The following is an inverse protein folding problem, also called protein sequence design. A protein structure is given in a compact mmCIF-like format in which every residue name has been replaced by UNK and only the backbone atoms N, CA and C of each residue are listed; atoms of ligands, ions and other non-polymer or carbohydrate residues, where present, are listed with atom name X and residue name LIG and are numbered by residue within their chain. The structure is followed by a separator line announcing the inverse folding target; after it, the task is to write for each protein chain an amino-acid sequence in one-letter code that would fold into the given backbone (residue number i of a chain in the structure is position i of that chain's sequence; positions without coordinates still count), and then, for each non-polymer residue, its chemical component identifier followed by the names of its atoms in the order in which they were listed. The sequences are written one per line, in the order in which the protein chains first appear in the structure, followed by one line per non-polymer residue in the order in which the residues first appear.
data_IF_033369255316
#
_entry.id   IF_033369255316
#
_cell.length_a   1.000
_cell.length_b   1.000
_cell.length_c   1.000
_cell.angle_alpha   90.00
_cell.angle_beta   90.00
_cell.angle_gamma   90.00
#
_symmetry.space_group_name_H-M   'P 1'
#
loop_
_entity.id
_entity.type
_entity.pdbx_description
1 polymer ?
#
# COMPACT_ATOMS: atom_id res chain seq x y z
N UNK A 1 4.43 6.43 27.53
CA UNK A 1 4.57 5.10 27.51
C UNK A 1 3.66 4.27 26.82
N UNK A 2 3.55 3.65 25.81
CA UNK A 2 2.95 2.55 25.56
C UNK A 2 2.10 2.01 26.73
N UNK A 3 0.93 1.69 26.90
CA UNK A 3 0.01 0.74 27.98
C UNK A 3 0.76 -0.02 28.62
N UNK A 4 0.73 -0.96 29.38
CA UNK A 4 1.36 -1.79 29.61
C UNK A 4 0.95 -3.61 29.58
N UNK A 5 -0.78 -3.14 29.08
CA UNK A 5 -1.30 -3.81 28.27
C UNK A 5 -1.61 -3.69 26.67
N UNK A 6 -1.06 -3.40 25.69
CA UNK A 6 -0.97 -3.10 24.34
C UNK A 6 -1.01 -4.74 23.74
N UNK A 7 -1.87 -4.90 23.39
CA UNK A 7 -2.00 -6.17 22.74
C UNK A 7 -1.26 -6.10 21.17
N UNK A 8 -0.48 -7.46 20.83
CA UNK A 8 0.35 -7.47 20.20
C UNK A 8 -0.33 -8.33 18.88
N UNK A 9 -0.67 -7.13 17.80
CA UNK A 9 -1.39 -7.54 16.70
C UNK A 9 -1.09 -8.90 16.17
N UNK A 10 -1.40 -10.22 15.04
CA UNK A 10 -0.51 -10.41 14.33
C UNK A 10 0.32 -10.07 13.67
N UNK A 11 1.37 -11.02 13.02
CA UNK A 11 2.74 -10.55 12.35
C UNK A 11 2.61 -11.13 11.19
N UNK A 12 2.76 -10.50 10.19
CA UNK A 12 3.25 -10.82 8.82
C UNK A 12 4.51 -10.78 8.93
N UNK A 13 5.00 -11.85 7.90
CA UNK A 13 6.99 -10.89 7.22
C UNK A 13 6.71 -11.67 5.60
N UNK A 14 7.07 -10.31 5.35
CA UNK A 14 7.56 -10.49 3.47
C UNK A 14 8.68 -11.49 3.61
N UNK A 15 8.43 -12.54 3.00
CA UNK A 15 9.52 -13.34 2.76
C UNK A 15 10.34 -13.02 1.28
N UNK A 16 9.55 -12.59 0.24
CA UNK A 16 9.67 -12.26 -0.70
C UNK A 16 9.19 -11.39 -1.81
N UNK A 17 9.48 -10.62 -2.94
CA UNK A 17 8.85 -9.49 -3.81
C UNK A 17 8.30 -10.31 -4.90
N UNK A 18 6.98 -10.12 -5.51
CA UNK A 18 7.18 -10.14 -6.84
C UNK A 18 6.74 -8.83 -7.58
N UNK A 19 7.50 -9.56 -8.56
CA UNK A 19 7.27 -7.71 -9.70
C UNK A 19 5.96 -8.20 -10.48
N UNK A 20 5.69 -6.64 -10.84
CA UNK A 20 4.24 -6.60 -10.74
C UNK A 20 4.07 -5.72 -12.06
N UNK A 21 3.94 -5.85 -13.06
CA UNK A 21 3.57 -4.76 -14.02
C UNK A 21 1.78 -4.47 -13.98
N UNK A 22 1.61 -3.03 -13.59
CA UNK A 22 0.90 -2.47 -13.55
C UNK A 22 0.17 -1.74 -14.54
N UNK A 23 0.83 -1.80 -15.95
CA UNK A 23 0.17 -1.49 -17.22
C UNK A 23 0.38 0.35 -17.07
N UNK A 24 1.00 1.23 -16.48
CA UNK A 24 0.65 2.42 -16.40
C UNK A 24 2.25 2.79 -16.85
N UNK A 25 1.80 3.85 -17.99
CA UNK A 25 3.16 4.80 -18.91
C UNK A 25 3.62 5.44 -18.05
N UNK A 26 4.73 5.76 -18.27
CA UNK A 26 6.13 7.28 -17.47
C UNK A 26 5.55 8.34 -17.88
N UNK A 27 4.34 8.55 -18.57
CA UNK A 27 3.70 9.37 -19.02
C UNK A 27 2.65 10.13 -17.63
N UNK A 28 2.26 8.86 -17.36
CA UNK A 28 1.03 8.45 -16.18
C UNK A 28 1.50 9.50 -15.01
N UNK A 29 2.60 8.40 -14.60
CA UNK A 29 3.09 8.43 -13.42
C UNK A 29 3.14 9.88 -12.42
N UNK A 30 3.30 11.31 -12.84
CA UNK A 30 3.30 12.21 -12.59
C UNK A 30 1.57 12.57 -12.26
N UNK A 31 0.56 12.07 -12.52
CA UNK A 31 -0.59 12.16 -12.38
C UNK A 31 -1.58 12.10 -11.52
N UNK A 32 -0.27 11.01 -10.60
CA UNK A 32 -0.64 10.43 -9.60
C UNK A 32 -0.18 11.11 -8.21
N UNK A 33 0.50 12.30 -8.71
CA UNK A 33 1.22 13.09 -7.47
C UNK A 33 0.24 14.65 -7.52
N UNK A 34 -0.53 14.67 -8.74
CA UNK A 34 -1.02 16.17 -8.67
C UNK A 34 -2.70 15.85 -8.54
N UNK A 35 -3.36 16.76 -8.23
CA UNK A 35 -4.98 16.44 -7.90
C UNK A 35 -5.79 16.18 -8.84
N UNK A 36 -5.21 17.65 -9.64
CA UNK A 36 -5.95 17.94 -11.14
C UNK A 36 -5.67 16.99 -12.04
N UNK A 37 -4.29 16.64 -12.03
CA UNK A 37 -4.10 15.63 -13.01
C UNK A 37 -4.75 14.06 -12.99
N UNK A 38 -4.58 13.64 -11.59
CA UNK A 38 -4.94 12.22 -11.36
C UNK A 38 -6.56 12.24 -11.87
N UNK A 39 -7.12 13.49 -11.08
CA UNK A 39 -8.92 12.82 -11.85
C UNK A 39 -9.10 13.24 -13.20
N UNK A 40 -7.99 13.14 -13.90
CA UNK A 40 -8.20 13.51 -15.22
C UNK A 40 -8.36 12.13 -16.20
N UNK A 41 -7.31 11.25 -15.14
CA UNK A 41 -6.83 10.02 -15.73
C UNK A 41 -8.32 8.92 -15.82
N UNK A 42 -8.29 7.97 -17.13
CA UNK A 42 -8.95 7.41 -17.54
C UNK A 42 -8.86 6.47 -15.92
N UNK A 43 -10.43 6.08 -15.68
CA UNK A 43 -10.74 5.40 -14.91
C UNK A 43 -9.43 3.57 -14.48
N UNK A 44 -9.81 2.81 -15.72
CA UNK A 44 -9.54 1.73 -16.26
C UNK A 44 -7.56 1.80 -15.73
N UNK A 45 -7.32 2.77 -15.40
CA UNK A 45 -5.57 3.05 -15.57
C UNK A 45 -5.33 3.55 -13.83
N UNK A 46 -6.57 4.11 -13.44
CA UNK A 46 -6.24 4.23 -11.96
C UNK A 46 -7.13 2.74 -11.31
N UNK A 47 -7.70 1.86 -11.85
CA UNK A 47 -8.29 0.76 -11.51
C UNK A 47 -7.10 -0.40 -11.55
N UNK A 48 -6.16 -0.31 -11.92
CA UNK A 48 -5.04 -1.36 -12.61
C UNK A 48 -4.13 -1.37 -11.27
N UNK A 49 -3.83 -0.40 -10.42
CA UNK A 49 -3.06 0.56 -9.59
C UNK A 49 -3.71 -0.62 -8.51
N UNK A 50 -2.68 -1.60 -7.65
CA UNK A 50 -2.51 -2.66 -6.72
C UNK A 50 -2.90 -1.86 -5.47
N UNK A 51 -4.23 -1.97 -4.78
CA UNK A 51 -4.61 -1.09 -3.66
C UNK A 51 -3.70 -2.10 -2.23
N UNK A 52 -2.95 -3.33 -2.68
CA UNK A 52 -1.94 -4.36 -1.89
C UNK A 52 -1.39 -3.47 -0.93
N UNK A 53 -0.54 -4.28 -0.17
CA UNK A 53 0.96 -3.88 0.02
C UNK A 53 1.81 -4.28 -0.78
N UNK A 54 2.61 -2.82 -1.29
CA UNK A 54 3.72 -3.10 -2.32
C UNK A 54 4.33 -1.81 -2.24
N UNK A 55 5.90 -2.14 -2.81
CA UNK A 55 7.08 -1.34 -3.08
C UNK A 55 7.19 -0.59 -4.08
N UNK A 56 7.72 0.37 -4.20
CA UNK A 56 7.64 1.35 -5.87
C UNK A 56 5.95 1.72 -6.73
N UNK A 57 5.82 1.90 -8.07
CA UNK A 57 4.95 2.22 -8.55
C UNK A 57 4.23 3.44 -8.40
N UNK A 58 3.01 3.58 -8.45
CA UNK A 58 2.73 4.62 -8.00
C UNK A 58 1.39 4.03 -6.66
N UNK A 59 1.06 5.53 -5.87
CA UNK A 59 0.15 4.88 -5.03
C UNK A 59 -1.17 4.90 -5.24
N UNK A 60 -2.19 4.11 -4.92
CA UNK A 60 -3.36 3.97 -4.38
C UNK A 60 -4.16 4.41 -3.71
N UNK A 61 -4.90 6.35 -4.15
CA UNK A 61 -4.98 7.23 -3.11
C UNK A 61 -6.83 6.80 -2.98
N UNK A 62 -7.63 6.29 -2.04
CA UNK A 62 -8.41 6.53 -1.24
C UNK A 62 -9.25 7.64 -0.85
N UNK A 63 -8.08 8.44 -0.53
CA UNK A 63 -8.98 9.88 -0.51
C UNK A 63 -8.35 11.15 -1.66
N UNK A 64 -7.16 11.76 -1.57
CA UNK A 64 -6.90 12.61 -2.47
C UNK A 64 -5.18 12.21 -2.24
N UNK A 65 -4.50 12.50 -3.60
CA UNK A 65 -3.18 12.80 -3.84
C UNK A 65 -2.82 14.22 -2.79
N UNK A 66 -3.56 14.90 -2.72
CA UNK A 66 -3.26 16.43 -2.22
C UNK A 66 -2.49 16.36 -1.16
N UNK A 67 -2.98 15.66 -0.06
CA UNK A 67 -2.42 14.65 1.18
C UNK A 67 -0.91 13.96 1.52
N UNK A 68 -0.43 13.84 0.02
CA UNK A 68 1.15 13.65 -0.30
C UNK A 68 2.00 14.43 -0.38
N UNK A 69 3.46 14.14 0.65
CA UNK A 69 4.47 14.97 0.65
C UNK A 69 5.01 15.54 -0.96
N UNK A 70 4.49 16.88 -1.10
CA UNK A 70 5.03 17.38 -2.21
C UNK A 70 6.31 18.14 -2.68
N UNK A 71 7.13 18.18 -4.03
CA UNK A 71 8.23 18.31 -4.08
C UNK A 71 9.18 17.26 -4.24
N UNK A 72 10.50 17.13 -3.21
CA UNK A 72 11.73 16.40 -3.71
C UNK A 72 11.25 15.09 -2.88
N UNK A 73 9.79 15.01 -2.53
CA UNK A 73 9.64 13.25 -2.21
C UNK A 73 9.08 12.40 -2.96
N UNK A 74 9.79 11.08 -2.85
CA UNK A 74 9.64 9.79 -3.57
C UNK A 74 8.58 9.31 -2.94
N UNK A 75 7.79 8.49 -3.54
CA UNK A 75 6.82 7.48 -3.09
C UNK A 75 7.53 6.04 -3.26
N UNK A 76 7.74 5.05 -2.39
CA UNK A 76 8.39 3.93 -2.29
C UNK A 76 7.23 2.68 -2.19
N UNK A 77 5.98 2.85 -1.31
CA UNK A 77 5.62 1.95 -1.12
C UNK A 77 4.22 2.26 -0.49
N UNK A 78 3.29 1.34 -0.17
CA UNK A 78 2.27 1.93 0.17
C UNK A 78 2.11 0.24 1.67
N UNK A 79 1.30 0.21 2.73
CA UNK A 79 0.81 -0.95 3.20
C UNK A 79 -0.75 -0.98 3.64
N UNK A 80 -1.56 -1.71 3.26
CA UNK A 80 -2.84 -2.32 3.28
C UNK A 80 -3.23 -2.30 4.54
N UNK A 81 -4.18 -2.61 4.89
CA UNK A 81 -5.25 -2.67 6.42
C UNK A 81 -5.28 -4.04 6.50
N UNK A 82 -5.20 -4.77 5.14
CA UNK A 82 -5.32 -6.32 4.82
C UNK A 82 -4.12 -7.28 4.85
N UNK A 83 -3.91 -8.28 5.63
CA UNK A 83 -2.26 -8.83 4.73
C UNK A 83 -3.17 -10.19 3.88
N UNK A 84 -2.54 -9.64 2.48
CA UNK A 84 -2.71 -10.24 1.09
C UNK A 84 -1.77 -11.43 1.15
N UNK A 85 -2.35 -12.78 0.86
CA UNK A 85 -1.40 -14.42 0.98
C UNK A 85 -1.19 -14.57 -0.58
N UNK A 86 -0.47 -14.39 -1.11
CA UNK A 86 -0.56 -15.14 -2.88
C UNK A 86 -0.49 -16.97 -2.65
N UNK A 87 -0.03 -17.32 -1.62
CA UNK A 87 0.10 -18.76 -1.46
C UNK A 87 -0.51 -19.17 -0.06
N UNK A 88 -1.52 -20.57 -0.13
CA UNK A 88 -1.94 -20.72 1.42
C UNK A 88 -0.63 -20.96 2.50
N UNK A 89 -1.24 -20.39 3.83
CA UNK A 89 -0.29 -20.84 5.01
C UNK A 89 0.19 -22.59 4.88
N UNK A 90 1.34 -23.14 5.16
CA UNK A 90 1.86 -23.96 5.23
C UNK A 90 1.13 -24.53 6.79
N UNK A 91 0.67 -24.05 7.54
CA UNK A 91 0.35 -24.90 8.51
C UNK A 91 -1.42 -23.61 8.65
N UNK A 92 -2.31 -24.78 9.56
CA UNK A 92 -3.85 -23.50 9.48
C UNK A 92 -3.11 -22.35 11.00
N UNK A 93 -3.55 -21.54 10.18
CA UNK A 93 -3.77 -20.01 11.66
C UNK A 93 -4.96 -19.45 11.09
N UNK A 94 -5.51 -19.51 12.65
CA UNK A 94 -6.52 -19.29 13.00
C UNK A 94 -7.28 -17.83 12.50
N UNK A 95 -6.48 -16.90 12.18
CA UNK A 95 -6.44 -15.41 11.92
C UNK A 95 -6.71 -15.29 10.17
N UNK A 96 -6.30 -16.31 9.29
CA UNK A 96 -6.22 -16.36 8.11
C UNK A 96 -7.24 -16.76 7.55
N UNK A 97 -8.19 -16.52 6.02
CA UNK A 97 -8.88 -17.12 5.78
C UNK A 97 -9.20 -17.32 4.09
N UNK A 98 -9.14 -18.24 3.76
CA UNK A 98 -9.44 -18.40 1.98
C UNK A 98 -9.98 -17.16 1.44
N UNK A 99 -9.30 -16.56 0.32
CA UNK A 99 -10.07 -15.87 -0.35
C UNK A 99 -10.62 -16.40 -1.82
N UNK A 100 -12.03 -16.76 -1.48
CA UNK A 100 -13.10 -16.98 -2.88
C UNK A 100 -12.75 -16.09 -3.83
N UNK A 101 -12.65 -14.71 -3.48
CA UNK A 101 -13.09 -14.14 -4.81
C UNK A 101 -11.27 -13.86 -5.52
N UNK A 102 -10.39 -14.42 -4.91
CA UNK A 102 -9.38 -14.36 -5.82
C UNK A 102 -8.61 -12.78 -5.80
N UNK A 103 -9.04 -11.77 -4.66
CA UNK A 103 -8.74 -10.45 -4.81
C UNK A 103 -6.87 -10.64 -5.27
N UNK A 104 -6.96 -9.67 -6.74
CA UNK A 104 -5.49 -9.43 -7.22
C UNK A 104 -4.62 -10.50 -7.10
N UNK A 105 -5.50 -12.05 -6.97
CA UNK A 105 -4.65 -12.85 -7.21
C UNK A 105 -3.98 -13.32 -5.94
N UNK A 106 -4.65 -13.05 -4.73
CA UNK A 106 -4.38 -13.45 -3.61
C UNK A 106 -4.94 -14.77 -3.47
N UNK A 107 -4.59 -15.77 -2.31
CA UNK A 107 -5.26 -16.86 -2.34
C UNK A 107 -5.86 -16.65 -0.76
N UNK A 108 -5.43 -16.13 0.17
CA UNK A 108 -5.55 -16.06 1.68
C UNK A 108 -5.46 -14.40 2.19
N UNK A 109 -6.01 -14.56 3.25
CA UNK A 109 -6.00 -13.02 3.47
C UNK A 109 -6.18 -12.95 4.80
N UNK A 110 -5.90 -11.89 5.81
CA UNK A 110 -5.85 -11.88 7.20
C UNK A 110 -6.04 -10.34 7.40
N UNK A 111 -6.25 -10.16 8.86
CA UNK A 111 -6.49 -8.54 9.51
C UNK A 111 -4.97 -8.24 9.17
N UNK A 112 -5.02 -6.99 9.18
CA UNK A 112 -3.82 -6.27 9.19
C UNK A 112 -3.60 -5.18 10.13
N UNK A 113 -2.46 -4.23 9.86
CA UNK A 113 -2.34 -3.03 10.68
C UNK A 113 -3.58 -1.94 10.54
N UNK A 114 -3.97 -1.36 11.75
CA UNK A 114 -5.35 -0.53 11.53
C UNK A 114 -5.21 0.77 11.33
N UNK A 115 -5.59 1.67 10.03
CA UNK A 115 -5.54 2.24 9.79
C UNK A 115 -6.59 3.13 9.46
N UNK A 116 -7.81 2.95 10.56
CA UNK A 116 -8.97 3.27 10.64
C UNK A 116 -9.93 2.37 9.73
N UNK A 117 -10.83 2.92 9.05
CA UNK A 117 -11.72 2.33 8.47
C UNK A 117 -11.20 1.65 7.14
N UNK A 118 -10.37 0.95 7.15
CA UNK A 118 -10.11 0.30 5.72
C UNK A 118 -8.89 0.93 4.72
N UNK A 119 -8.36 1.35 6.11
CA UNK A 119 -7.12 2.47 5.61
C UNK A 119 -6.15 2.20 4.49
N UNK A 120 -5.41 3.06 3.97
CA UNK A 120 -3.69 2.26 3.83
C UNK A 120 -2.94 3.65 3.73
N UNK A 121 -2.15 2.65 4.25
CA UNK A 121 -0.46 3.95 4.97
C UNK A 121 0.10 4.28 3.63
N UNK A 122 0.87 5.21 3.26
CA UNK A 122 1.95 5.42 2.27
C UNK A 122 3.41 5.57 2.67
N UNK A 123 4.43 5.42 1.83
CA UNK A 123 5.64 5.52 2.40
C UNK A 123 6.51 6.29 1.54
N UNK A 124 6.75 7.41 2.12
CA UNK A 124 7.39 9.11 1.05
C UNK A 124 9.03 8.55 1.05
N UNK A 125 10.01 8.85 0.66
CA UNK A 125 11.45 9.01 0.68
C UNK A 125 12.10 10.60 0.26
N UNK A 126 12.91 11.30 1.19
CA UNK A 126 13.55 12.64 0.60
C UNK A 126 14.84 12.35 0.96
N UNK A 127 15.45 12.17 -1.03
CA UNK A 127 17.00 12.20 -1.00
C UNK A 127 17.66 13.29 -0.25
N UNK A 128 18.64 13.18 0.81
CA UNK A 128 19.45 13.89 1.62
C UNK A 128 20.44 13.92 1.45
N UNK A 129 21.73 14.59 1.18
CA UNK A 129 23.26 14.28 1.34
C UNK A 129 23.46 13.61 2.28
N UNK A 130 23.09 13.23 3.24
CA UNK A 130 23.74 12.88 4.49
C UNK A 130 22.68 11.07 4.93
N UNK A 131 21.61 11.92 5.29
CA UNK A 131 20.73 10.71 5.41
C UNK A 131 19.21 11.16 4.69
N UNK A 132 18.37 9.66 4.33
CA UNK A 132 17.16 10.05 3.61
C UNK A 132 16.22 10.27 4.60
N UNK A 133 15.46 11.96 4.54
CA UNK A 133 14.46 11.82 5.35
C UNK A 133 12.86 10.72 5.17
N UNK A 134 12.15 9.96 5.91
CA UNK A 134 11.04 9.79 5.57
C UNK A 134 9.64 10.08 6.03
N UNK A 135 8.87 9.65 5.13
CA UNK A 135 7.16 10.61 5.57
C UNK A 135 6.55 9.18 5.38
N UNK A 136 5.73 9.02 6.45
CA UNK A 136 4.74 8.26 6.52
C UNK A 136 3.49 8.25 6.96
N UNK A 137 1.96 8.08 6.50
CA UNK A 137 0.86 9.14 6.70
C UNK A 137 -0.17 7.67 6.13
N UNK A 138 -1.24 7.83 5.89
CA UNK A 138 -2.57 7.08 6.52
C UNK A 138 -3.64 8.19 5.73
N UNK A 139 -4.32 7.04 4.81
CA UNK A 139 -6.11 7.82 4.31
C UNK A 139 -7.04 6.66 4.91
N UNK A 140 -8.25 7.33 5.51
CA UNK A 140 -9.37 6.22 6.13
C UNK A 140 -10.47 6.65 5.65
#
# INVERSE_FOLDING_TARGET
MPEENVLIENEARVVDWLERDDGISDSNIQAFFDEELYYKLPDDIVENVTSGTKLGGVPQWIQSPSEAPAGEWEFIGQLDSTHSFIYPPRHNVGWVSEDGERWEGRTHYGEGPNYGDGGIAYLFIKKTGVLPEGWFFWQC
#
